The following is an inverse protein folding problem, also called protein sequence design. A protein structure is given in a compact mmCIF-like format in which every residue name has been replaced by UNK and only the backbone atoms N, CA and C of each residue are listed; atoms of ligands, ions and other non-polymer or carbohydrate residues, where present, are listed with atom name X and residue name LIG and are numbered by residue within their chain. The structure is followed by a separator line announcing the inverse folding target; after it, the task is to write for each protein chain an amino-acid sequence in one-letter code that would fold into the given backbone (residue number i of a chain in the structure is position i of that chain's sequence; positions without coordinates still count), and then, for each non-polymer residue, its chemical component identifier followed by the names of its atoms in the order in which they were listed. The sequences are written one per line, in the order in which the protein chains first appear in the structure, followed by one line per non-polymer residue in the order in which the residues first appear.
data_IF_764479258489
#
_entry.id   IF_764479258489
#
_cell.length_a   1.000
_cell.length_b   1.000
_cell.length_c   1.000
_cell.angle_alpha   90.00
_cell.angle_beta   90.00
_cell.angle_gamma   90.00
#
_symmetry.space_group_name_H-M   'P 1'
#
loop_
_entity.id
_entity.type
_entity.pdbx_description
1 polymer ?
#
# COMPACT_ATOMS: atom_id res chain seq x y z
N UNK A 1 -15.58 -24.77 62.30
CA UNK A 1 -16.25 -24.99 61.26
C UNK A 1 -16.24 -24.85 59.83
N UNK A 2 -16.19 -25.85 59.17
CA UNK A 2 -15.80 -26.00 57.75
C UNK A 2 -16.84 -25.88 56.82
N UNK A 3 -16.97 -25.96 55.85
CA UNK A 3 -17.41 -26.58 53.99
C UNK A 3 -17.10 -25.02 53.17
N UNK A 4 -16.53 -25.13 52.12
CA UNK A 4 -16.62 -25.93 51.21
C UNK A 4 -17.66 -26.37 50.34
N UNK A 5 -18.02 -25.81 49.28
CA UNK A 5 -18.34 -26.77 47.80
C UNK A 5 -18.16 -25.95 46.60
N UNK A 6 -17.30 -26.53 45.61
CA UNK A 6 -17.62 -26.08 43.93
C UNK A 6 -18.74 -26.31 43.64
N UNK A 7 -19.21 -26.19 42.07
CA UNK A 7 -19.91 -26.77 41.58
C UNK A 7 -19.09 -26.79 40.24
N UNK A 8 -18.80 -28.50 39.87
CA UNK A 8 -19.04 -29.11 38.46
C UNK A 8 -20.32 -29.33 37.98
N UNK A 9 -20.56 -29.70 36.65
CA UNK A 9 -21.14 -29.70 35.78
C UNK A 9 -20.35 -30.75 34.66
N UNK A 10 -19.96 -31.65 34.42
CA UNK A 10 -20.07 -33.07 33.48
C UNK A 10 -21.22 -33.79 33.76
N UNK A 11 -21.55 -33.74 32.02
CA UNK A 11 -22.59 -35.42 32.08
C UNK A 11 -22.35 -35.22 30.78
N UNK A 12 -21.67 -36.57 30.19
CA UNK A 12 -21.57 -37.23 29.27
C UNK A 12 -22.60 -38.18 29.10
N UNK A 13 -23.56 -38.12 27.83
CA UNK A 13 -23.98 -39.29 27.37
C UNK A 13 -24.08 -40.17 26.06
N UNK A 14 -23.35 -40.99 25.55
CA UNK A 14 -23.01 -41.56 24.52
C UNK A 14 -23.92 -42.51 24.22
N UNK A 15 -24.47 -42.92 23.63
CA UNK A 15 -25.26 -44.05 22.64
C UNK A 15 -25.74 -43.82 21.50
N UNK A 16 -25.15 -43.71 20.24
CA UNK A 16 -24.29 -45.55 20.00
C UNK A 16 -25.33 -46.33 18.79
N UNK A 17 -25.15 -46.23 17.85
CA UNK A 17 -25.52 -47.75 16.76
C UNK A 17 -27.34 -47.78 16.14
N UNK A 18 -27.29 -48.48 15.16
CA UNK A 18 -26.70 -48.67 14.14
C UNK A 18 -27.41 -49.24 12.54
N UNK A 19 -26.86 -48.61 11.25
CA UNK A 19 -27.11 -49.85 10.07
C UNK A 19 -28.34 -50.12 9.46
N UNK A 20 -28.24 -49.50 8.06
CA UNK A 20 -28.74 -50.66 7.09
C UNK A 20 -28.39 -49.51 5.67
N UNK A 21 -27.04 -50.88 5.52
CA UNK A 21 -26.31 -50.42 3.77
C UNK A 21 -27.23 -51.28 2.82
N UNK A 22 -27.23 -50.45 1.43
CA UNK A 22 -27.10 -51.25 0.23
C UNK A 22 -27.62 -50.01 -0.84
N UNK A 23 -27.25 -49.58 -2.03
CA UNK A 23 -26.62 -50.64 -3.13
C UNK A 23 -26.40 -49.89 -4.50
N UNK A 24 -25.12 -50.15 -4.94
CA UNK A 24 -24.74 -49.47 -6.13
C UNK A 24 -25.40 -49.37 -7.13
N UNK A 25 -25.87 -48.40 -8.63
CA UNK A 25 -25.03 -48.88 -10.18
C UNK A 25 -25.79 -48.11 -11.27
N UNK A 26 -25.06 -47.54 -12.41
CA UNK A 26 -24.80 -46.82 -13.01
C UNK A 26 -25.35 -47.67 -14.23
N UNK A 27 -26.11 -46.93 -14.99
CA UNK A 27 -26.25 -47.14 -16.68
C UNK A 27 -27.20 -46.33 -17.52
N UNK A 28 -26.76 -45.52 -18.01
CA UNK A 28 -27.24 -45.24 -19.99
C UNK A 28 -28.11 -44.74 -20.17
N UNK A 29 -28.40 -43.45 -20.95
CA UNK A 29 -29.11 -42.80 -21.85
C UNK A 29 -29.96 -41.75 -22.23
N UNK A 30 -29.32 -40.98 -22.90
CA UNK A 30 -30.41 -39.88 -23.42
C UNK A 30 -32.13 -40.00 -23.53
N UNK A 31 -32.64 -38.84 -23.23
CA UNK A 31 -33.51 -37.76 -24.42
C UNK A 31 -33.84 -36.39 -23.75
N UNK A 32 -33.70 -35.61 -24.98
CA UNK A 32 -34.40 -33.71 -24.80
C UNK A 32 -35.63 -33.68 -23.85
N UNK A 33 -35.80 -32.87 -23.48
CA UNK A 33 -36.65 -31.52 -23.15
C UNK A 33 -37.00 -30.49 -22.64
N UNK A 34 -36.86 -29.45 -23.68
CA UNK A 34 -37.23 -28.43 -22.85
C UNK A 34 -38.19 -27.64 -21.48
N UNK A 35 -37.59 -26.66 -20.63
CA UNK A 35 -37.95 -25.29 -20.82
C UNK A 35 -37.90 -25.06 -18.99
N UNK A 36 -37.56 -23.86 -19.07
CA UNK A 36 -37.96 -22.97 -18.18
C UNK A 36 -37.63 -22.64 -16.54
N UNK A 37 -36.77 -21.79 -16.13
CA UNK A 37 -36.71 -21.53 -15.02
C UNK A 37 -36.51 -21.76 -13.38
N UNK A 38 -34.91 -21.00 -13.28
CA UNK A 38 -35.07 -20.39 -11.79
C UNK A 38 -33.58 -19.72 -11.65
N UNK A 39 -33.83 -18.56 -11.22
CA UNK A 39 -32.37 -17.67 -10.96
C UNK A 39 -31.80 -18.16 -9.53
N UNK A 40 -30.46 -18.74 -9.30
CA UNK A 40 -29.57 -18.37 -8.38
C UNK A 40 -28.26 -17.87 -9.07
N UNK A 41 -27.79 -16.43 -8.92
CA UNK A 41 -26.66 -15.72 -8.83
C UNK A 41 -25.58 -16.06 -7.61
N UNK A 42 -24.72 -17.30 -8.30
CA UNK A 42 -23.76 -17.49 -7.32
C UNK A 42 -22.75 -16.59 -7.71
N UNK A 43 -22.82 -15.50 -6.83
CA UNK A 43 -21.29 -14.55 -6.99
C UNK A 43 -19.93 -15.74 -6.91
N UNK A 44 -19.21 -16.01 -7.77
CA UNK A 44 -17.90 -16.77 -7.43
C UNK A 44 -17.25 -16.38 -6.31
N UNK A 45 -16.75 -17.02 -5.31
CA UNK A 45 -15.84 -16.03 -4.42
C UNK A 45 -14.69 -16.15 -5.60
N UNK A 46 -13.92 -15.26 -5.97
CA UNK A 46 -12.78 -15.24 -6.72
C UNK A 46 -11.44 -15.37 -5.47
N UNK A 47 -11.79 -16.11 -4.78
CA UNK A 47 -10.21 -16.33 -4.20
C UNK A 47 -8.83 -16.42 -5.37
N UNK A 48 -8.86 -15.13 -5.79
CA UNK A 48 -7.40 -15.52 -6.46
C UNK A 48 -6.36 -15.35 -5.37
N UNK A 49 -5.59 -16.87 -5.73
CA UNK A 49 -4.52 -17.37 -4.76
C UNK A 49 -2.96 -16.49 -5.60
N UNK A 50 -3.52 -15.39 -4.66
CA UNK A 50 -2.09 -14.69 -4.53
C UNK A 50 -0.90 -14.83 -3.82
N UNK A 51 0.03 -14.99 -4.05
CA UNK A 51 1.46 -15.47 -3.39
C UNK A 51 1.85 -14.28 -2.59
N UNK A 52 0.74 -14.08 -1.24
CA UNK A 52 1.44 -13.46 -0.46
C UNK A 52 2.88 -13.59 0.06
N UNK A 53 3.81 -12.85 0.00
CA UNK A 53 5.04 -13.16 1.11
C UNK A 53 4.61 -13.51 2.83
N UNK A 54 5.18 -14.61 2.83
CA UNK A 54 5.36 -15.19 4.18
C UNK A 54 6.60 -14.21 5.25
N UNK A 55 5.83 -13.81 5.80
CA UNK A 55 7.00 -13.52 7.36
C UNK A 55 8.16 -14.16 7.16
N UNK A 56 8.69 -15.40 6.71
CA UNK A 56 9.83 -16.33 6.82
C UNK A 56 10.49 -15.98 6.11
N UNK A 57 9.88 -15.29 4.69
CA UNK A 57 10.50 -14.95 3.16
C UNK A 57 11.41 -13.89 3.28
N UNK A 58 11.09 -12.62 4.22
CA UNK A 58 10.95 -11.30 4.44
C UNK A 58 12.50 -10.99 5.11
N UNK A 59 14.01 -11.07 4.57
CA UNK A 59 15.06 -10.43 5.52
C UNK A 59 14.86 -10.05 7.04
N UNK A 60 15.83 -10.14 7.97
CA UNK A 60 15.58 -9.21 9.17
C UNK A 60 16.09 -8.21 8.84
N UNK A 61 15.12 -6.87 9.26
CA UNK A 61 15.48 -5.64 9.24
C UNK A 61 17.20 -5.25 9.64
N UNK A 62 17.89 -4.39 8.99
CA UNK A 62 19.58 -4.38 8.96
C UNK A 62 19.74 -2.92 8.52
N UNK A 63 18.52 -1.91 8.75
CA UNK A 63 18.81 -0.26 8.96
C UNK A 63 17.96 0.34 7.95
N UNK A 64 18.10 -0.19 6.51
CA UNK A 64 16.81 0.02 5.36
C UNK A 64 15.39 -0.09 5.86
N UNK A 65 15.02 0.99 5.90
CA UNK A 65 13.19 0.82 5.89
C UNK A 65 12.78 0.36 4.99
N UNK A 66 13.01 -0.17 3.58
CA UNK A 66 12.16 -0.87 3.02
C UNK A 66 13.52 -1.70 1.97
N UNK A 67 12.77 -3.32 1.66
CA UNK A 67 13.57 -4.05 1.05
C UNK A 67 12.88 -4.44 -0.59
N UNK A 68 13.56 -4.62 -1.45
CA UNK A 68 12.80 -5.64 -2.67
C UNK A 68 12.21 -6.61 -2.84
N UNK A 69 11.23 -7.20 -3.24
CA UNK A 69 10.84 -8.46 -2.87
C UNK A 69 10.39 -8.54 -4.27
N UNK A 70 11.15 -10.53 -4.66
CA UNK A 70 10.13 -10.82 -5.98
C UNK A 70 11.58 -10.22 -7.12
N UNK A 71 12.47 -9.38 -6.94
CA UNK A 71 13.34 -8.50 -7.96
C UNK A 71 12.41 -6.97 -7.88
N UNK A 72 11.58 -7.23 -7.28
CA UNK A 72 11.08 -5.83 -7.42
C UNK A 72 9.66 -5.62 -8.59
N UNK A 73 9.27 -6.81 -8.97
CA UNK A 73 8.04 -7.41 -9.60
C UNK A 73 6.72 -7.41 -8.99
N UNK A 74 6.01 -7.00 -8.89
CA UNK A 74 4.81 -7.11 -8.50
C UNK A 74 4.25 -8.38 -8.93
N UNK A 75 3.11 -9.32 -8.50
CA UNK A 75 2.52 -10.64 -8.63
C UNK A 75 0.93 -10.20 -9.31
N UNK A 76 1.33 -9.46 -10.27
CA UNK A 76 0.15 -9.13 -11.20
C UNK A 76 0.12 -9.51 -12.62
N UNK A 77 -1.43 -10.08 -12.74
CA UNK A 77 -1.02 -10.74 -14.13
C UNK A 77 -1.80 -9.47 -15.10
N UNK A 78 -2.11 -9.96 -16.65
CA UNK A 78 -2.50 -9.01 -17.62
C UNK A 78 -4.03 -9.25 -17.09
N UNK A 79 -4.68 -9.76 -16.37
CA UNK A 79 -6.16 -10.45 -15.82
C UNK A 79 -6.10 -8.90 -14.88
N UNK A 80 -5.65 -9.28 -14.39
CA UNK A 80 -5.90 -8.02 -13.13
C UNK A 80 -5.85 -6.51 -12.87
N UNK A 81 -5.14 -6.01 -14.42
CA UNK A 81 -5.44 -4.61 -15.06
C UNK A 81 -6.41 -4.59 -15.57
N UNK A 82 -7.09 -3.25 -15.06
CA UNK A 82 -8.26 -2.76 -15.40
C UNK A 82 -8.00 -1.08 -14.99
N UNK A 83 -8.77 -0.55 -16.27
CA UNK A 83 -8.78 1.02 -16.17
C UNK A 83 -9.59 1.81 -15.73
N UNK A 84 -10.59 0.73 -15.21
CA UNK A 84 -11.97 1.31 -14.24
C UNK A 84 -11.19 1.23 -12.49
N UNK A 85 -11.54 2.36 -11.97
CA UNK A 85 -11.36 2.57 -10.66
C UNK A 85 -11.77 1.85 -9.82
N UNK A 86 -11.26 1.59 -8.50
CA UNK A 86 -11.98 0.59 -7.74
C UNK A 86 -11.15 0.81 -6.25
N UNK A 87 -11.99 0.72 -5.18
CA UNK A 87 -10.68 0.14 -3.79
C UNK A 87 -11.41 -0.95 -3.13
N UNK A 88 -10.72 -1.97 -2.69
CA UNK A 88 -10.74 -3.05 -1.81
C UNK A 88 -10.22 -3.54 -0.62
N UNK A 89 -11.37 -3.83 0.05
CA UNK A 89 -10.67 -3.56 1.36
C UNK A 89 -11.27 -5.05 1.67
N UNK A 90 -10.23 -6.25 2.31
CA UNK A 90 -10.40 -7.24 2.74
C UNK A 90 -11.20 -7.85 4.13
N UNK A 91 -11.97 -8.87 4.53
CA UNK A 91 -12.42 -8.33 6.06
C UNK A 91 -11.13 -8.62 6.79
N UNK A 92 -11.26 -8.50 7.88
CA UNK A 92 -10.67 -8.57 9.61
C UNK A 92 -10.71 -9.86 9.39
N UNK A 93 -9.19 -10.48 10.03
CA UNK A 93 -8.83 -11.98 10.20
C UNK A 93 -9.92 -12.24 11.89
N UNK A 94 -9.42 -13.56 12.03
CA UNK A 94 -9.41 -13.65 13.45
C UNK A 94 -9.11 -13.36 14.33
N UNK A 95 -8.46 -12.69 14.74
CA UNK A 95 -7.60 -11.88 15.30
C UNK A 95 -7.62 -10.51 15.07
N UNK A 96 -9.09 -9.95 14.14
CA UNK A 96 -9.36 -8.60 13.89
C UNK A 96 -8.32 -7.57 13.47
N UNK A 97 -7.53 -8.24 12.59
CA UNK A 97 -6.62 -7.56 12.06
C UNK A 97 -6.39 -7.38 10.23
N UNK A 98 -6.45 -6.02 10.08
CA UNK A 98 -6.45 -5.85 8.43
C UNK A 98 -5.64 -6.71 7.46
N UNK A 99 -6.03 -6.75 6.43
CA UNK A 99 -5.82 -8.09 5.58
C UNK A 99 -5.28 -7.36 4.18
N UNK A 100 -5.26 -7.66 2.98
CA UNK A 100 -5.01 -7.04 1.92
C UNK A 100 -5.91 -6.19 1.44
N UNK A 101 -5.35 -5.04 1.16
CA UNK A 101 -6.19 -3.54 0.50
C UNK A 101 -5.87 -3.62 -0.87
N UNK A 102 -6.41 -3.51 -1.40
CA UNK A 102 -6.41 -3.50 -3.05
C UNK A 102 -6.80 -2.44 -4.18
N UNK A 103 -6.20 -1.41 -4.41
CA UNK A 103 -6.72 -0.58 -5.91
C UNK A 103 -6.59 -0.46 -6.91
N UNK A 104 -7.34 0.03 -7.79
CA UNK A 104 -6.83 0.35 -9.20
C UNK A 104 -7.27 1.98 -9.34
N UNK A 105 -5.91 2.67 -8.66
CA UNK A 105 -5.89 4.30 -8.46
C UNK A 105 -5.78 4.85 -9.57
N UNK A 106 -7.08 5.42 -9.44
CA UNK A 106 -7.01 6.59 -10.57
C UNK A 106 -8.45 7.92 -10.54
N UNK A 107 -7.88 8.80 -11.19
CA UNK A 107 -7.75 10.32 -10.75
C UNK A 107 -9.33 10.67 -10.17
N UNK A 108 -10.88 10.26 -10.99
CA UNK A 108 -11.57 10.51 -9.88
C UNK A 108 -12.08 9.59 -8.49
N UNK A 109 -11.66 8.36 -8.12
CA UNK A 109 -11.06 8.11 -6.71
C UNK A 109 -10.63 8.87 -5.83
N UNK A 110 -9.53 9.73 -6.49
CA UNK A 110 -8.53 10.56 -5.26
C UNK A 110 -9.34 11.23 -4.84
N UNK A 111 -9.06 11.78 -3.50
CA UNK A 111 -9.79 12.91 -2.60
C UNK A 111 -10.14 14.79 -3.89
N UNK A 112 -11.26 14.95 -3.50
CA UNK A 112 -11.61 16.10 -3.29
C UNK A 112 -11.63 17.22 -2.66
N UNK A 113 -10.94 16.78 -1.03
CA UNK A 113 -11.15 17.67 0.29
C UNK A 113 -10.32 17.40 0.64
N UNK A 114 -9.96 18.15 1.93
CA UNK A 114 -9.28 17.69 3.28
C UNK A 114 -9.33 16.47 3.85
N UNK A 115 -8.19 15.71 4.58
CA UNK A 115 -8.61 13.88 4.85
C UNK A 115 -9.44 14.72 6.76
N UNK A 116 -10.03 13.57 6.67
CA UNK A 116 -10.79 14.18 7.69
C UNK A 116 -10.12 13.42 9.39
N UNK A 117 -10.54 13.64 10.22
CA UNK A 117 -10.24 13.01 11.28
C UNK A 117 -9.86 11.43 11.32
N UNK A 118 -9.21 10.84 12.45
CA UNK A 118 -9.26 8.89 11.95
C UNK A 118 -9.13 8.44 13.64
N UNK A 119 -9.23 9.68 14.69
CA UNK A 119 -8.74 9.00 15.98
C UNK A 119 -9.58 8.03 16.86
N UNK A 120 -10.80 7.72 16.13
CA UNK A 120 -12.00 6.96 16.74
C UNK A 120 -11.36 5.80 16.44
N UNK A 121 -10.67 5.01 15.36
CA UNK A 121 -9.96 4.03 14.85
C UNK A 121 -9.15 3.35 16.12
N UNK A 122 -8.88 2.41 16.46
CA UNK A 122 -8.03 1.49 16.82
C UNK A 122 -7.96 0.30 16.04
N UNK A 123 -6.76 0.33 15.65
CA UNK A 123 -6.28 -1.57 15.20
C UNK A 123 -5.61 -2.41 16.28
N UNK A 124 -5.53 -3.27 15.27
CA UNK A 124 -4.82 -4.06 16.57
C UNK A 124 -3.70 -3.92 17.09
N UNK A 125 -3.24 -4.14 18.38
CA UNK A 125 -2.38 -3.67 19.05
C UNK A 125 -1.38 -2.28 19.35
N UNK A 126 -2.64 -1.36 19.15
CA UNK A 126 -2.73 -0.09 19.42
C UNK A 126 -2.66 0.40 20.78
N UNK A 127 -1.17 1.13 21.08
CA UNK A 127 -1.38 1.65 22.45
C UNK A 127 -0.90 3.15 22.09
N UNK A 128 -0.95 3.94 23.35
CA UNK A 128 -0.10 5.63 22.85
C UNK A 128 1.03 5.55 23.83
N UNK A 129 1.94 5.49 23.10
CA UNK A 129 3.32 5.62 23.29
C UNK A 129 4.11 6.79 22.96
N UNK A 130 5.19 6.98 23.51
CA UNK A 130 5.80 8.61 23.58
C UNK A 130 7.07 8.42 23.35
N UNK A 131 8.41 8.75 22.74
CA UNK A 131 9.49 9.05 23.15
C UNK A 131 10.00 10.29 22.40
N UNK A 132 11.14 10.91 22.76
CA UNK A 132 12.00 12.11 22.57
C UNK A 132 12.10 11.70 21.14
N UNK A 133 12.74 10.87 20.52
CA UNK A 133 13.42 10.57 19.34
C UNK A 133 12.48 10.48 18.37
N UNK A 134 10.99 10.79 18.06
CA UNK A 134 10.30 10.45 17.19
C UNK A 134 9.88 11.50 17.28
N UNK A 135 9.42 11.82 16.11
CA UNK A 135 8.55 13.29 15.40
C UNK A 135 7.19 13.36 15.56
N UNK A 136 6.87 14.13 16.57
CA UNK A 136 5.46 14.71 17.03
C UNK A 136 5.60 13.36 18.21
N UNK A 137 6.09 12.81 18.67
CA UNK A 137 6.84 12.44 19.79
C UNK A 137 6.12 11.00 19.96
N UNK A 138 4.59 10.88 19.10
CA UNK A 138 3.77 9.31 19.01
C UNK A 138 4.66 8.47 18.48
N UNK A 139 4.92 7.58 18.93
CA UNK A 139 5.37 6.03 18.12
C UNK A 139 4.46 5.66 17.42
N UNK A 140 2.88 5.17 17.48
CA UNK A 140 2.41 5.01 16.45
C UNK A 140 1.25 5.86 15.82
N UNK A 141 1.12 5.90 14.50
CA UNK A 141 0.31 6.33 13.41
C UNK A 141 -0.70 5.28 13.49
N UNK A 142 -2.16 5.81 13.08
CA UNK A 142 -3.32 5.15 12.11
C UNK A 142 -2.38 4.98 10.66
N UNK A 143 -2.34 3.86 10.71
CA UNK A 143 -0.97 3.66 8.95
C UNK A 143 -1.99 3.55 8.04
N UNK A 144 -2.70 4.38 6.92
CA UNK A 144 -3.62 3.87 5.71
C UNK A 144 -2.64 2.62 4.95
N UNK A 145 -3.75 1.21 4.65
CA UNK A 145 -3.08 0.93 3.45
C UNK A 145 -2.83 0.92 2.56
N UNK A 146 -3.97 1.53 2.03
CA UNK A 146 -4.48 2.41 1.03
C UNK A 146 -4.68 4.01 1.24
N UNK A 147 -3.47 4.61 1.09
CA UNK A 147 -3.32 6.35 1.72
C UNK A 147 -4.77 7.02 1.20
N UNK A 148 -5.15 7.73 1.95
CA UNK A 148 -6.24 9.21 1.68
C UNK A 148 -5.66 9.40 0.46
N UNK A 149 -4.44 9.92 0.09
CA UNK A 149 -4.06 10.24 -1.23
C UNK A 149 -4.40 10.10 -2.43
N UNK A 150 -4.76 8.64 -2.32
CA UNK A 150 -5.15 7.78 -3.30
C UNK A 150 -6.20 7.54 -3.88
N UNK A 151 -7.35 6.78 -2.71
CA UNK A 151 -8.70 6.40 -2.44
C UNK A 151 -9.56 7.73 -1.95
N UNK A 152 -9.33 8.90 -1.23
CA UNK A 152 -9.93 9.80 -0.56
C UNK A 152 -10.38 8.87 0.60
N UNK A 153 -10.36 7.26 0.58
CA UNK A 153 -10.97 6.61 2.04
C UNK A 153 -10.29 7.01 3.31
N UNK A 154 -11.14 7.25 4.45
CA UNK A 154 -10.19 8.11 5.29
C UNK A 154 -10.47 7.00 6.69
N UNK A 155 -11.94 7.11 7.93
CA UNK A 155 -11.55 6.59 8.43
C UNK A 155 -12.24 4.99 8.72
N UNK A 156 -11.50 3.65 7.65
CA UNK A 156 -12.08 2.36 7.44
C UNK A 156 -11.09 1.51 8.26
N UNK A 157 -11.78 0.80 9.27
CA UNK A 157 -11.37 0.51 10.25
C UNK A 157 -10.83 -1.44 9.50
N UNK A 158 -10.61 -1.34 8.56
CA UNK A 158 -10.18 -2.13 7.19
C UNK A 158 -9.13 -1.74 6.10
N UNK A 159 -8.52 -0.82 6.65
CA UNK A 159 -7.52 0.47 5.84
C UNK A 159 -6.77 0.85 6.83
N UNK A 160 -6.93 0.18 8.23
CA UNK A 160 -5.53 1.09 9.22
C UNK A 160 -5.43 0.32 9.90
N UNK A 161 -3.87 0.48 9.98
CA UNK A 161 -3.14 -1.04 11.28
C UNK A 161 -2.44 0.06 11.76
N UNK A 162 -1.84 -0.54 12.73
CA UNK A 162 -0.87 0.35 14.13
C UNK A 162 0.31 0.70 13.23
N UNK A 163 1.33 1.11 12.85
CA UNK A 163 2.27 1.66 12.54
C UNK A 163 3.15 2.49 12.92
N UNK A 164 4.54 3.08 13.24
CA UNK A 164 5.15 3.63 14.20
C UNK A 164 5.20 5.14 12.64
N UNK A 165 5.80 5.74 13.15
CA UNK A 165 5.87 7.33 12.31
C UNK A 165 6.62 6.77 11.21
N UNK A 166 8.03 6.29 11.36
CA UNK A 166 9.09 6.13 10.04
C UNK A 166 8.66 5.30 9.55
N UNK A 167 7.68 3.69 9.66
CA UNK A 167 7.31 2.98 8.77
C UNK A 167 6.20 3.60 8.09
N UNK A 168 5.35 4.94 8.41
CA UNK A 168 4.36 5.71 7.78
C UNK A 168 5.13 6.71 6.80
N UNK A 169 6.34 7.76 7.06
CA UNK A 169 6.29 8.08 6.46
C UNK A 169 8.06 8.14 5.70
N UNK A 170 8.90 7.47 6.72
CA UNK A 170 9.95 7.48 5.33
C UNK A 170 9.85 5.99 5.02
N UNK A 171 8.91 5.05 5.33
CA UNK A 171 8.42 3.79 4.18
C UNK A 171 7.75 4.27 3.49
N UNK A 172 6.61 4.53 3.82
CA UNK A 172 5.46 3.65 2.89
C UNK A 172 5.34 5.59 1.80
N UNK A 173 5.05 6.51 2.26
CA UNK A 173 4.89 7.49 1.90
C UNK A 173 5.69 8.00 0.91
N UNK A 174 6.84 7.41 0.06
CA UNK A 174 7.76 7.51 -0.73
C UNK A 174 7.11 6.97 -2.18
N UNK A 175 6.42 5.62 -1.63
CA UNK A 175 5.69 5.22 -3.24
C UNK A 175 4.05 5.63 -2.99
N UNK A 176 3.59 6.16 -2.13
CA UNK A 176 2.35 6.70 -2.38
C UNK A 176 2.78 7.56 -3.03
N UNK A 177 3.49 8.74 -3.01
CA UNK A 177 3.73 9.72 -3.47
C UNK A 177 3.78 9.58 -5.25
N UNK A 178 4.76 8.39 -5.29
CA UNK A 178 5.09 7.92 -6.73
C UNK A 178 4.17 7.75 -7.50
N UNK A 179 3.18 6.71 -7.05
CA UNK A 179 1.52 6.08 -7.60
C UNK A 179 0.53 7.72 -7.63
N UNK A 180 0.89 8.55 -6.48
CA UNK A 180 -0.57 9.42 -6.78
C UNK A 180 -0.02 10.50 -7.74
N UNK A 181 1.26 11.23 -7.47
CA UNK A 181 2.34 11.90 -8.30
C UNK A 181 1.72 11.43 -10.20
N UNK A 182 2.21 10.24 -9.70
CA UNK A 182 1.85 9.89 -11.53
C UNK A 182 0.31 9.71 -12.03
N UNK A 183 -0.42 9.42 -11.23
CA UNK A 183 -2.02 9.07 -11.64
C UNK A 183 -2.66 10.74 -11.76
N UNK A 184 -1.78 11.96 -11.01
CA UNK A 184 -2.10 13.22 -11.48
C UNK A 184 -2.16 14.24 -12.24
N UNK A 185 -0.49 13.69 -12.84
CA UNK A 185 0.31 14.24 -13.48
C UNK A 185 -0.51 13.57 -15.09
N UNK A 186 -0.44 12.41 -14.88
CA UNK A 186 -0.52 11.34 -16.27
C UNK A 186 -2.45 11.55 -16.78
N UNK A 187 -3.22 11.13 -15.32
CA UNK A 187 -4.42 11.01 -15.41
C UNK A 187 -4.81 9.50 -15.84
N UNK A 188 -3.57 8.64 -15.88
CA UNK A 188 -4.06 6.83 -15.80
C UNK A 188 -4.00 6.71 -15.02
N UNK A 189 -4.15 4.82 -14.89
CA UNK A 189 -4.55 4.29 -13.54
C UNK A 189 -3.01 3.51 -12.91
N UNK A 190 -3.22 3.09 -11.87
CA UNK A 190 -2.15 2.15 -11.11
C UNK A 190 -2.90 0.86 -10.22
N UNK A 191 -2.57 -0.36 -10.96
CA UNK A 191 -3.31 -1.12 -10.04
C UNK A 191 -2.26 -1.17 -8.14
N UNK A 192 -2.62 -1.33 -7.30
CA UNK A 192 -1.88 -1.07 -6.14
C UNK A 192 -2.15 -2.23 -5.17
N UNK A 193 -1.58 -2.84 -4.71
CA UNK A 193 -2.10 -3.51 -3.61
C UNK A 193 -1.00 -3.58 -2.47
N UNK A 194 -1.74 -3.58 -1.24
CA UNK A 194 -0.63 -3.23 0.23
C UNK A 194 -1.48 -4.86 1.22
N UNK A 195 -0.27 -5.61 1.35
CA UNK A 195 -0.60 -6.93 2.14
C UNK A 195 0.63 -6.82 3.71
N UNK A 196 -0.26 -6.10 5.04
CA UNK A 196 -0.07 -6.36 6.06
C UNK A 196 0.77 -7.75 5.93
N UNK A 197 1.88 -8.04 6.84
CA UNK A 197 2.53 -9.84 6.92
C UNK A 197 2.72 -9.22 8.89
N UNK A 198 1.97 -10.06 9.06
CA UNK A 198 1.76 -10.64 10.82
C UNK A 198 3.45 -11.78 10.93
N UNK A 199 3.86 -12.25 11.83
CA UNK A 199 4.36 -13.30 12.68
C UNK A 199 3.45 -13.81 13.72
N UNK A 200 2.71 -15.25 13.04
CA UNK A 200 1.69 -15.77 13.84
C UNK A 200 0.55 -15.19 14.23
N UNK A 201 0.03 -15.21 15.26
CA UNK A 201 -0.50 -14.10 15.82
C UNK A 201 -0.36 -12.70 16.48
N UNK A 202 0.58 -12.26 16.21
CA UNK A 202 1.01 -10.66 16.30
C UNK A 202 -0.32 -9.66 15.80
N UNK A 203 -0.19 -8.59 16.75
CA UNK A 203 -1.54 -7.88 16.86
C UNK A 203 -0.33 -6.70 16.29
N UNK A 204 0.56 -6.32 15.64
CA UNK A 204 1.15 -5.55 15.17
C UNK A 204 1.91 -6.08 14.15
N UNK A 205 1.79 -5.67 12.79
CA UNK A 205 2.42 -5.88 11.47
C UNK A 205 4.50 -6.09 11.53
N UNK A 206 4.80 -6.91 11.01
CA UNK A 206 6.32 -6.67 10.96
C UNK A 206 6.35 -5.78 10.01
N UNK A 207 5.74 -5.72 8.90
CA UNK A 207 5.54 -4.86 7.81
C UNK A 207 4.51 -4.80 6.93
N UNK A 208 4.54 -4.53 5.97
CA UNK A 208 3.35 -4.20 4.64
C UNK A 208 4.46 -4.91 3.52
N UNK A 209 4.05 -5.43 2.63
CA UNK A 209 4.70 -5.81 1.27
C UNK A 209 3.64 -4.63 0.21
N UNK A 210 3.88 -3.84 -0.55
CA UNK A 210 3.61 -2.90 -1.27
C UNK A 210 4.03 -3.16 -2.71
N UNK A 211 3.17 -3.21 -3.52
CA UNK A 211 3.09 -4.11 -5.28
C UNK A 211 2.13 -2.90 -5.69
N UNK A 212 2.89 -2.44 -6.68
CA UNK A 212 2.28 -1.11 -7.70
C UNK A 212 2.75 -1.41 -8.92
N UNK A 213 1.78 -1.63 -10.21
CA UNK A 213 1.71 -1.40 -11.74
C UNK A 213 0.77 -0.39 -12.21
N UNK A 214 1.47 0.91 -13.55
CA UNK A 214 0.82 1.32 -14.29
C UNK A 214 0.22 0.57 -15.22
N UNK A 215 -1.30 0.83 -15.34
CA UNK A 215 -1.61 0.28 -16.36
C UNK A 215 -1.94 0.09 -17.54
N UNK A 216 -1.85 1.38 -17.81
CA UNK A 216 -1.87 1.97 -19.55
C UNK A 216 -0.65 1.74 -20.14
N UNK A 217 0.59 1.81 -19.43
CA UNK A 217 1.78 1.20 -19.96
C UNK A 217 1.82 -0.02 -19.55
N UNK A 218 1.05 -0.89 -18.61
CA UNK A 218 1.71 -1.98 -18.38
C UNK A 218 3.06 -1.97 -17.28
N UNK A 219 2.98 -1.24 -16.47
CA UNK A 219 3.97 -1.29 -15.49
C UNK A 219 5.51 -0.60 -16.28
N UNK A 220 5.54 0.16 -16.98
CA UNK A 220 6.61 1.18 -17.48
C UNK A 220 6.72 2.24 -16.98
N UNK A 221 6.02 2.93 -16.22
CA UNK A 221 6.71 4.07 -15.66
C UNK A 221 6.70 3.92 -14.41
N UNK A 222 5.31 2.83 -13.92
CA UNK A 222 5.10 2.47 -12.21
C UNK A 222 5.17 0.85 -12.32
N UNK A 223 6.35 0.45 -11.29
CA UNK A 223 6.59 -1.03 -11.24
C UNK A 223 7.46 -1.10 -9.90
N UNK A 224 6.41 -1.81 -9.18
CA UNK A 224 7.73 -2.12 -7.66
C UNK A 224 6.94 -3.20 -7.16
N UNK A 225 7.32 -4.06 -6.46
CA UNK A 225 7.37 -4.88 -5.55
C UNK A 225 8.27 -4.73 -4.25
N UNK A 226 7.77 -4.22 -3.04
CA UNK A 226 8.53 -4.15 -1.95
C UNK A 226 8.23 -4.00 -0.31
N UNK A 227 8.86 -4.90 0.53
CA UNK A 227 8.31 -4.47 1.65
C UNK A 227 9.04 -3.63 3.01
N UNK A 228 8.19 -2.94 3.40
CA UNK A 228 8.68 -1.83 4.04
C UNK A 228 8.47 -2.22 5.55
N UNK A 229 9.20 -2.43 6.40
CA UNK A 229 9.33 -2.70 8.06
C UNK A 229 8.92 -1.51 8.51
N UNK A 230 7.88 -1.99 9.56
CA UNK A 230 7.13 -1.29 10.61
C UNK A 230 7.74 -1.66 12.03
N UNK A 231 9.29 -0.39 11.88
CA UNK A 231 10.31 -0.36 12.53
C UNK A 231 10.67 1.30 13.18
N UNK A 232 10.79 1.45 14.20
CA UNK A 232 11.34 2.76 14.62
C UNK A 232 12.64 3.06 15.25
N UNK A 233 13.45 4.22 14.70
CA UNK A 233 14.56 4.33 15.36
C UNK A 233 14.57 4.36 16.88
N UNK A 234 15.34 3.65 17.31
CA UNK A 234 15.77 3.87 18.78
C UNK A 234 14.68 3.07 19.93
N UNK A 235 13.92 2.61 19.05
CA UNK A 235 12.25 1.56 19.55
C UNK A 235 12.12 0.28 19.33
N UNK A 236 12.49 -0.63 20.23
CA UNK A 236 11.84 -2.18 19.82
C UNK A 236 10.37 -1.97 20.08
N UNK A 237 9.83 -3.13 19.41
CA UNK A 237 8.54 -3.05 19.43
C UNK A 237 8.20 -4.87 19.69
N UNK A 238 6.78 -4.83 20.47
CA UNK A 238 7.02 -6.13 20.82
C UNK A 238 5.29 -6.33 19.88
N UNK A 239 5.83 -7.26 19.07
CA UNK A 239 4.96 -7.06 17.87
C UNK A 239 3.06 -8.14 18.32
N UNK A 240 3.98 -8.69 19.23
CA UNK A 240 2.83 -9.69 19.76
C UNK A 240 1.26 -8.80 20.13
N UNK A 241 2.05 -8.17 21.15
CA UNK A 241 1.40 -7.07 22.10
C UNK A 241 1.13 -5.69 21.59
N UNK A 242 1.83 -4.99 20.86
CA UNK A 242 1.93 -3.94 20.40
C UNK A 242 2.86 -3.08 20.97
N UNK A 243 3.43 -3.41 22.44
CA UNK A 243 3.87 -2.77 23.53
C UNK A 243 5.22 -2.33 22.80
N UNK A 244 6.27 -1.37 23.84
CA UNK A 244 7.29 -0.95 22.93
C UNK A 244 7.81 -0.28 24.39
N UNK A 245 9.36 -0.35 23.95
CA UNK A 245 10.48 0.35 24.78
C UNK A 245 11.50 0.62 23.94
N UNK A 246 12.22 2.20 24.42
CA UNK A 246 13.46 2.77 24.25
C UNK A 246 14.63 1.48 23.82
N UNK A 247 15.12 1.39 22.82
CA UNK A 247 16.03 0.08 22.27
C UNK A 247 17.38 1.00 21.41
N UNK A 248 17.91 2.14 21.80
CA UNK A 248 19.25 2.07 20.93
C UNK A 248 19.93 1.38 20.10
N UNK A 249 19.86 0.35 20.18
CA UNK A 249 20.41 -1.27 19.05
C UNK A 249 19.70 -0.85 18.01
N UNK A 250 18.22 -0.90 17.96
CA UNK A 250 17.57 -0.12 16.58
C UNK A 250 18.03 0.86 16.11
N UNK A 251 18.52 0.96 14.99
CA UNK A 251 19.17 1.51 14.02
C UNK A 251 18.37 1.76 12.70
N UNK A 252 17.33 3.09 12.44
CA UNK A 252 17.43 3.18 11.35
C UNK A 252 18.28 3.78 10.22
N UNK A 253 18.75 3.42 9.37
CA UNK A 253 20.27 3.67 8.07
C UNK A 253 18.87 4.88 7.16
N UNK A 254 18.48 6.13 7.32
CA UNK A 254 18.09 7.01 6.66
C UNK A 254 19.32 7.49 5.53
N UNK A 255 19.84 7.21 4.03
CA UNK A 255 20.59 7.80 3.16
C UNK A 255 19.28 8.59 2.98
N UNK A 256 18.31 8.96 3.42
CA UNK A 256 17.11 9.94 3.09
C UNK A 256 16.73 11.18 3.99
N UNK A 257 17.41 11.33 4.99
CA UNK A 257 16.82 11.93 6.12
C UNK A 257 17.32 13.83 6.36
N UNK A 258 18.19 14.24 5.71
CA UNK A 258 18.90 15.17 5.49
C UNK A 258 17.95 16.11 4.36
N UNK A 259 16.82 14.98 3.80
CA UNK A 259 15.82 16.32 3.19
C UNK A 259 14.49 16.47 3.07
N UNK A 260 14.31 15.83 3.99
CA UNK A 260 12.26 15.80 4.67
C UNK A 260 12.24 16.41 5.50
N UNK A 261 13.23 16.93 5.94
CA UNK A 261 12.92 18.31 7.26
C UNK A 261 12.64 19.74 6.59
N UNK A 262 12.49 19.50 5.27
CA UNK A 262 11.80 20.57 5.06
C UNK A 262 10.52 20.93 4.61
N UNK A 263 10.14 19.91 4.79
CA UNK A 263 8.60 20.07 4.36
C UNK A 263 7.44 19.73 5.06
N UNK A 264 7.49 19.77 6.61
CA UNK A 264 6.80 19.60 7.65
C UNK A 264 6.16 20.75 8.27
N UNK A 265 6.63 21.87 7.83
CA UNK A 265 5.84 23.31 7.59
C UNK A 265 4.98 23.78 6.42
N UNK A 266 3.79 23.33 6.54
CA UNK A 266 3.13 23.96 5.52
C UNK A 266 1.52 23.37 5.13
N UNK A 267 0.74 22.54 5.91
CA UNK A 267 -0.42 22.01 5.85
C UNK A 267 -1.22 23.32 6.37
N UNK A 268 -0.85 24.06 7.07
CA UNK A 268 -1.89 24.87 7.90
C UNK A 268 -1.24 26.54 7.55
N UNK A 269 -2.28 27.15 7.17
CA UNK A 269 -1.97 28.91 7.01
C UNK A 269 -1.71 28.88 5.41
N UNK A 270 -1.89 29.10 4.68
CA UNK A 270 -2.35 30.17 3.73
C UNK A 270 -3.52 30.07 2.95
N UNK A 271 -4.53 31.29 3.48
CA UNK A 271 -5.66 32.20 2.96
C UNK A 271 -4.79 33.28 2.76
N UNK A 272 -4.61 33.29 0.15
CA UNK A 272 -4.82 34.61 -0.06
C UNK A 272 -4.97 34.06 -1.63
N UNK A 273 -6.40 34.54 -2.01
CA UNK A 273 -6.30 34.46 -3.29
C UNK A 273 -5.39 35.59 -4.10
N UNK A 274 -4.28 35.63 -5.28
CA UNK A 274 -4.64 36.15 -6.37
C UNK A 274 -4.77 35.56 -7.86
N UNK A 275 -5.71 36.11 -8.05
CA UNK A 275 -6.15 35.42 -9.85
C UNK A 275 -4.40 35.57 -10.74
N UNK A 276 -4.53 34.44 -11.77
CA UNK A 276 -4.31 35.41 -12.92
C UNK A 276 -5.09 34.30 -13.76
N UNK A 277 -5.52 34.36 -14.83
CA UNK A 277 -6.46 34.01 -16.01
C UNK A 277 -5.62 33.80 -17.30
N UNK A 278 -6.04 32.60 -17.65
CA UNK A 278 -6.21 32.16 -19.58
C UNK A 278 -4.46 31.83 -19.95
N UNK A 279 -4.45 31.57 -20.95
CA UNK A 279 -5.36 30.98 -22.18
C UNK A 279 -4.38 29.80 -22.96
N UNK A 280 -5.24 28.69 -23.15
CA UNK A 280 -5.15 27.64 -24.45
C UNK A 280 -4.01 27.33 -25.15
N UNK A 281 -4.01 26.18 -25.36
CA UNK A 281 -3.61 25.67 -26.72
C UNK A 281 -1.80 25.27 -27.48
N UNK A 282 -0.94 24.39 -27.32
CA UNK A 282 -0.77 23.79 -28.96
C UNK A 282 -0.47 22.31 -28.97
N UNK A 283 -1.01 21.96 -29.78
CA UNK A 283 -0.96 20.74 -30.75
C UNK A 283 0.30 20.09 -30.70
N UNK A 284 0.75 18.98 -30.80
CA UNK A 284 1.57 18.14 -31.09
C UNK A 284 2.42 18.14 -32.09
N UNK A 285 3.53 18.58 -32.48
CA UNK A 285 4.64 18.54 -33.49
C UNK A 285 6.00 17.36 -33.51
N UNK A 286 5.93 16.26 -34.18
CA UNK A 286 7.53 15.51 -33.93
C UNK A 286 8.19 16.62 -34.96
N UNK A 287 9.41 16.84 -34.81
CA UNK A 287 10.71 17.40 -34.92
C UNK A 287 11.70 16.59 -34.49
N UNK A 288 12.61 15.54 -35.29
CA UNK A 288 13.74 15.37 -35.42
C UNK A 288 14.79 16.45 -35.56
N UNK A 289 15.48 17.00 -34.07
CA UNK A 289 16.32 17.93 -34.27
C UNK A 289 17.63 17.43 -33.39
N UNK A 290 18.56 16.58 -33.73
CA UNK A 290 19.80 17.16 -32.96
C UNK A 290 20.76 18.15 -32.67
N UNK A 291 20.96 18.67 -31.61
CA UNK A 291 21.62 19.58 -30.96
C UNK A 291 22.13 19.54 -29.78
N UNK A 292 23.29 19.34 -29.48
CA UNK A 292 23.57 18.64 -28.62
C UNK A 292 23.95 19.82 -27.71
N UNK A 293 22.90 20.14 -26.66
CA UNK A 293 22.81 20.55 -25.42
C UNK A 293 22.43 19.55 -24.48
N UNK A 294 23.23 19.11 -23.56
CA UNK A 294 23.05 17.90 -22.92
C UNK A 294 21.59 18.09 -22.50
N UNK A 295 20.60 17.34 -22.31
CA UNK A 295 20.00 18.04 -22.34
C UNK A 295 18.69 16.99 -20.66
N UNK A 296 19.04 17.81 -19.81
CA UNK A 296 18.78 17.86 -18.03
C UNK A 296 17.89 16.76 -17.79
N UNK A 297 18.26 16.10 -17.05
CA UNK A 297 17.37 14.66 -16.48
C UNK A 297 16.45 15.89 -15.29
N UNK A 298 15.29 15.57 -15.86
CA UNK A 298 13.45 15.72 -15.40
C UNK A 298 13.72 15.36 -13.82
N UNK A 299 13.55 15.43 -12.70
CA UNK A 299 13.17 14.43 -11.23
C UNK A 299 11.83 15.78 -10.54
N UNK A 300 10.84 14.45 -9.92
CA UNK A 300 10.06 15.32 -9.25
C UNK A 300 10.60 15.00 -7.82
N UNK A 301 10.93 16.05 -6.91
CA UNK A 301 11.49 16.10 -5.72
C UNK A 301 10.47 15.36 -4.89
N UNK A 302 8.78 14.92 -4.61
CA UNK A 302 8.09 14.66 -3.79
C UNK A 302 8.19 12.98 -4.20
N UNK A 303 7.61 12.15 -5.36
CA UNK A 303 7.90 10.94 -6.04
C UNK A 303 9.51 10.51 -5.92
N UNK A 304 10.61 11.38 -5.88
CA UNK A 304 11.69 11.21 -6.19
C UNK A 304 11.48 9.79 -7.66
N UNK A 305 10.72 10.39 -8.57
CA UNK A 305 11.04 9.76 -10.25
C UNK A 305 11.85 10.42 -11.12
N UNK A 306 12.49 10.31 -11.69
CA UNK A 306 12.68 10.95 -12.99
C UNK A 306 12.83 10.82 -14.29
N UNK A 307 12.70 11.18 -15.31
CA UNK A 307 12.78 11.34 -16.77
C UNK A 307 13.39 11.95 -17.65
N UNK A 308 14.57 10.63 -18.43
CA UNK A 308 15.26 11.28 -19.43
C UNK A 308 14.44 11.46 -20.70
N UNK A 309 15.21 12.32 -21.57
CA UNK A 309 14.66 13.20 -22.47
C UNK A 309 14.10 11.57 -23.39
N UNK A 310 12.79 12.24 -24.06
CA UNK A 310 12.56 11.50 -25.10
C UNK A 310 11.64 10.34 -24.23
N UNK A 311 11.42 10.61 -23.34
CA UNK A 311 10.49 9.50 -22.52
C UNK A 311 9.31 10.29 -22.56
N UNK A 312 7.99 9.54 -22.04
CA UNK A 312 6.94 10.04 -22.46
C UNK A 312 6.51 11.27 -21.42
N UNK A 313 6.73 11.15 -20.53
CA UNK A 313 6.20 12.43 -19.84
C UNK A 313 7.41 13.44 -19.17
N UNK A 314 8.18 13.38 -19.87
CA UNK A 314 9.72 14.10 -20.02
C UNK A 314 8.98 15.97 -19.85
N UNK A 315 8.63 15.69 -21.06
CA UNK A 315 8.25 17.17 -20.94
C UNK A 315 6.69 17.71 -20.27
N UNK A 316 5.74 17.09 -20.01
CA UNK A 316 5.19 17.02 -18.89
C UNK A 316 5.81 17.49 -17.57
N UNK A 317 6.69 16.59 -17.34
CA UNK A 317 7.33 17.00 -16.00
C UNK A 317 7.78 18.34 -16.17
N UNK A 318 8.07 18.82 -16.91
CA UNK A 318 8.75 20.43 -17.23
C UNK A 318 8.43 21.64 -16.87
N UNK A 319 7.32 21.14 -16.30
CA UNK A 319 5.93 22.64 -15.87
C UNK A 319 5.33 21.88 -14.22
N UNK A 320 5.72 21.08 -13.92
CA UNK A 320 5.80 20.35 -12.71
C UNK A 320 6.57 21.66 -11.54
N UNK A 321 5.51 22.03 -10.48
CA UNK A 321 5.89 22.50 -9.23
C UNK A 321 7.00 22.13 -8.40
N UNK A 322 7.21 20.44 -8.60
CA UNK A 322 7.99 20.12 -8.18
C UNK A 322 9.69 19.54 -8.95
N UNK A 323 9.38 20.25 -10.16
CA UNK A 323 10.54 19.53 -10.89
C UNK A 323 11.79 20.31 -10.34
N UNK A 324 12.83 19.42 -10.20
CA UNK A 324 14.44 19.36 -10.23
C UNK A 324 14.86 18.73 -11.26
N UNK A 325 16.44 19.61 -11.60
CA UNK A 325 16.98 19.09 -12.71
C UNK A 325 18.60 17.90 -12.33
N UNK A 326 18.69 17.41 -13.06
CA UNK A 326 19.66 16.66 -13.01
C UNK A 326 20.94 16.75 -14.17
N UNK A 327 22.60 16.62 -14.18
CA UNK A 327 23.09 17.09 -15.09
C UNK A 327 23.27 15.63 -15.82
N UNK A 328 23.09 14.57 -15.18
CA UNK A 328 23.07 12.62 -15.42
C UNK A 328 21.77 11.60 -14.79
N UNK A 329 21.65 11.17 -15.40
CA UNK A 329 21.30 9.62 -14.54
C UNK A 329 21.78 9.69 -13.09
N UNK A 330 23.55 9.67 -13.21
CA UNK A 330 24.16 9.18 -12.11
C UNK A 330 23.47 9.88 -11.23
N UNK A 331 23.71 11.48 -11.34
CA UNK A 331 23.55 12.50 -10.18
C UNK A 331 22.20 12.42 -9.69
N UNK A 332 20.90 11.80 -10.03
CA UNK A 332 19.80 11.87 -10.03
C UNK A 332 19.79 10.68 -8.69
N UNK A 333 20.06 9.21 -9.63
CA UNK A 333 20.55 7.55 -8.83
C UNK A 333 20.80 8.23 -7.46
N UNK A 334 21.68 9.43 -7.39
CA UNK A 334 22.82 9.49 -6.27
C UNK A 334 21.99 10.41 -5.22
N UNK A 335 21.34 11.21 -5.75
CA UNK A 335 19.87 12.06 -4.89
C UNK A 335 19.20 11.29 -4.33
N UNK A 336 18.98 9.86 -4.75
CA UNK A 336 17.57 9.18 -4.20
C UNK A 336 16.77 8.74 -5.46
N UNK A 337 16.63 9.60 -6.47
CA UNK A 337 15.63 9.40 -7.23
C UNK A 337 15.81 8.10 -8.10
N UNK A 338 14.89 7.21 -8.40
CA UNK A 338 14.35 6.54 -9.53
C UNK A 338 14.07 6.71 -11.49
N UNK A 339 14.57 6.17 -11.66
CA UNK A 339 14.54 6.19 -13.05
C UNK A 339 13.16 5.64 -13.32
N UNK A 340 12.16 6.63 -14.25
CA UNK A 340 10.88 6.04 -14.70
C UNK A 340 11.36 5.41 -15.96
N UNK A 341 10.88 3.67 -15.47
CA UNK A 341 10.73 2.74 -16.88
C UNK A 341 10.40 3.34 -18.03
N UNK A 342 10.49 2.60 -19.55
CA UNK A 342 10.12 3.30 -20.80
C UNK A 342 9.40 2.82 -21.37
#
# INVERSE_FOLDING_TARGET
MMRVTKKLYALLIAGMMAVSLAGCQSTGNSSNGESTQNEQSSKGSINSSTKSVSSDNIPDFSGNMTVAVDNNNPDFTSKDLTTKSYESYSRLDSEGRCQVAEACVGKDIMPKGKRGAIGMVKPTGWHTAKYDNVDGKYLYNRCHLIAYQLTGENANNKNLITGTRSFNVDGMLPYEEMVGDYVRETGNHVLYRVTPVFDGDDLVAKGVQMEAMSVEDKGEDIKFNVFVYNVQDGVKIDYETGDSEADSSVQVTTENSKASQKYHTNQNSSNNSKNYSSNKNTTAAKTNTKTTASQKIRGNSRSKVYHCPGQRDYDRMGTSKYLVTFKSEKEAKAAGYHKAQR
#
